data_IF_339613510101
#
_entry.id   IF_339613510101
#
_cell.length_a   1.000
_cell.length_b   1.000
_cell.length_c   1.000
_cell.angle_alpha   90.00
_cell.angle_beta   90.00
_cell.angle_gamma   90.00
#
_symmetry.space_group_name_H-M   'P 1'
#
loop_
_entity.id
_entity.type
_entity.pdbx_description
1 polymer ?
#
# COMPACT_ATOMS: atom_id res chain seq x y z
N UNK A 1 -21.68 -30.12 -5.37
CA UNK A 1 -20.85 -29.96 -4.80
C UNK A 1 -20.82 -28.62 -4.24
N UNK A 2 -21.38 -27.87 -3.25
CA UNK A 2 -22.54 -27.35 -2.43
C UNK A 2 -21.28 -26.07 -2.45
N UNK A 3 -20.24 -25.43 -2.26
CA UNK A 3 -18.83 -24.63 -2.26
C UNK A 3 -19.34 -23.61 -1.32
N UNK A 4 -20.55 -23.10 -1.70
CA UNK A 4 -21.24 -21.85 -0.27
C UNK A 4 -21.34 -22.51 0.24
N UNK A 5 -21.67 -23.62 1.18
CA UNK A 5 -22.29 -24.36 1.89
C UNK A 5 -20.81 -25.16 2.80
N UNK A 6 -19.69 -24.90 2.22
CA UNK A 6 -18.76 -25.15 2.98
C UNK A 6 -18.58 -24.14 4.55
N UNK A 7 -18.04 -24.50 5.29
CA UNK A 7 -17.70 -24.56 6.73
C UNK A 7 -16.71 -23.11 6.50
N UNK A 8 -15.82 -23.29 6.11
CA UNK A 8 -14.88 -22.38 5.38
C UNK A 8 -15.41 -20.91 5.12
N UNK A 9 -16.58 -21.13 4.11
CA UNK A 9 -17.03 -20.01 2.90
C UNK A 9 -17.95 -19.69 4.13
N UNK A 10 -19.13 -20.40 5.09
CA UNK A 10 -19.41 -19.23 6.11
C UNK A 10 -18.99 -18.59 6.60
N UNK A 11 -18.02 -19.03 7.66
CA UNK A 11 -17.62 -18.43 8.85
C UNK A 11 -16.46 -17.87 8.67
N UNK A 12 -15.45 -18.13 7.62
CA UNK A 12 -14.73 -17.24 7.20
C UNK A 12 -14.78 -16.31 5.80
N UNK A 13 -14.66 -16.95 4.52
CA UNK A 13 -14.75 -15.93 3.58
C UNK A 13 -15.99 -15.15 3.53
N UNK A 14 -17.25 -15.12 3.75
CA UNK A 14 -18.05 -14.77 3.92
C UNK A 14 -18.19 -13.51 5.09
N UNK A 15 -17.52 -13.91 5.66
CA UNK A 15 -17.42 -12.87 7.25
C UNK A 15 -17.15 -11.41 6.73
N UNK A 16 -18.02 -10.49 6.76
CA UNK A 16 -17.79 -9.08 6.93
C UNK A 16 -16.32 -8.13 6.88
N UNK A 17 -15.98 -8.88 8.21
CA UNK A 17 -14.58 -8.55 8.21
C UNK A 17 -13.70 -8.62 7.11
N UNK A 18 -13.89 -9.66 6.89
CA UNK A 18 -12.59 -10.49 5.90
C UNK A 18 -12.67 -10.08 4.00
N UNK A 19 -14.36 -9.53 3.71
CA UNK A 19 -14.13 -8.59 2.76
C UNK A 19 -13.93 -7.55 2.81
N UNK A 20 -14.07 -6.94 4.01
CA UNK A 20 -13.05 -5.41 4.38
C UNK A 20 -11.54 -5.64 4.68
N UNK A 21 -11.34 -6.58 5.03
CA UNK A 21 -9.72 -6.42 4.79
C UNK A 21 -9.45 -6.57 3.23
N UNK A 22 -9.69 -7.52 2.46
CA UNK A 22 -9.75 -7.47 0.75
C UNK A 22 -10.16 -6.21 0.53
N UNK A 23 -10.96 -5.45 0.60
CA UNK A 23 -11.05 -3.41 0.07
C UNK A 23 -10.13 -2.90 0.58
N UNK A 24 -9.94 -2.73 1.76
CA UNK A 24 -8.80 -1.92 2.22
C UNK A 24 -7.54 -2.89 1.43
N UNK A 25 -7.23 -3.75 1.50
CA UNK A 25 -6.05 -4.44 0.89
C UNK A 25 -5.58 -3.40 -0.55
N UNK A 26 -7.03 -3.47 -1.10
CA UNK A 26 -6.81 -3.37 -2.85
C UNK A 26 -6.79 -1.28 -2.80
N UNK A 27 -7.61 -1.06 -1.89
CA UNK A 27 -7.53 -0.05 -1.44
C UNK A 27 -5.86 1.21 -1.57
N UNK A 28 -5.03 -0.10 -0.37
CA UNK A 28 -3.91 0.52 -0.22
C UNK A 28 -3.02 0.50 -1.38
N UNK A 29 -2.97 -0.55 -2.03
CA UNK A 29 -2.16 -1.14 -3.55
C UNK A 29 -2.28 -0.24 -3.94
N UNK A 30 -3.84 0.45 -4.61
CA UNK A 30 -4.26 1.53 -5.33
C UNK A 30 -3.38 3.17 -5.50
N UNK A 31 -3.50 3.42 -3.97
CA UNK A 31 -2.71 4.24 -3.47
C UNK A 31 -0.81 4.31 -3.69
N UNK A 32 -0.34 2.97 -3.12
CA UNK A 32 0.95 2.74 -2.77
C UNK A 32 1.46 2.57 -4.65
N UNK A 33 0.83 1.77 -4.98
CA UNK A 33 1.24 1.80 -6.67
C UNK A 33 1.92 2.37 -7.40
N UNK A 34 1.04 3.78 -7.42
CA UNK A 34 1.24 5.16 -8.44
C UNK A 34 2.27 5.43 -7.63
N UNK A 35 2.39 5.72 -6.07
CA UNK A 35 3.85 6.14 -5.50
C UNK A 35 5.17 5.32 -5.27
N UNK A 36 4.99 3.86 -5.69
CA UNK A 36 6.11 3.04 -5.71
C UNK A 36 5.90 2.83 -7.06
N UNK A 37 5.95 3.37 -8.35
CA UNK A 37 6.15 3.32 -9.52
C UNK A 37 7.14 4.46 -9.31
N UNK A 38 6.32 5.77 -9.17
CA UNK A 38 6.94 6.53 -9.11
C UNK A 38 8.45 6.94 -8.35
N UNK A 39 8.27 6.47 -7.75
CA UNK A 39 10.01 6.01 -6.55
C UNK A 39 10.75 5.19 -7.47
N UNK A 40 10.21 4.14 -7.49
CA UNK A 40 11.61 3.04 -9.15
C UNK A 40 11.88 3.86 -9.81
N UNK A 41 10.88 4.55 -11.10
CA UNK A 41 10.84 5.21 -12.00
C UNK A 41 11.93 6.67 -11.85
N UNK A 42 11.80 7.79 -10.55
CA UNK A 42 12.53 8.45 -10.69
C UNK A 42 13.57 8.25 -10.18
N UNK A 43 14.79 8.40 -11.09
CA UNK A 43 16.21 8.46 -10.85
C UNK A 43 16.64 9.33 -10.15
N UNK A 44 15.69 10.69 -9.57
CA UNK A 44 16.12 11.95 -9.35
C UNK A 44 16.38 11.53 -7.51
N UNK A 45 16.98 11.67 -6.72
CA UNK A 45 17.09 11.86 -5.36
C UNK A 45 16.14 12.78 -5.11
N UNK A 46 15.08 12.20 -4.24
CA UNK A 46 13.78 13.07 -3.75
C UNK A 46 14.17 14.24 -3.09
N UNK A 47 14.09 15.38 -4.07
CA UNK A 47 14.34 16.73 -3.92
C UNK A 47 14.41 17.35 -2.30
N UNK A 48 12.96 16.81 -1.21
CA UNK A 48 13.21 17.26 0.27
C UNK A 48 14.40 16.52 0.89
N UNK A 49 14.83 15.84 0.53
CA UNK A 49 16.75 14.96 0.51
C UNK A 49 17.56 15.86 0.34
N UNK A 50 17.23 16.58 -0.47
CA UNK A 50 18.56 17.28 -0.91
C UNK A 50 18.38 18.52 -0.23
N UNK A 51 17.29 19.39 -0.02
CA UNK A 51 16.94 20.32 1.28
C UNK A 51 17.48 20.12 2.44
N UNK A 52 17.42 18.96 3.03
CA UNK A 52 17.60 18.64 4.33
C UNK A 52 19.16 19.06 4.04
N UNK A 53 20.17 17.98 3.72
CA UNK A 53 21.23 18.12 3.28
C UNK A 53 21.72 19.61 3.09
N UNK A 54 21.45 20.13 2.40
CA UNK A 54 22.08 21.29 2.13
C UNK A 54 21.85 22.39 3.38
N UNK A 55 20.68 22.05 4.10
CA UNK A 55 20.25 23.16 5.16
C UNK A 55 21.32 22.79 6.25
N UNK A 56 21.58 21.64 6.14
CA UNK A 56 22.54 20.81 7.19
C UNK A 56 24.52 21.38 6.74
N UNK A 57 24.72 21.19 5.41
CA UNK A 57 25.71 22.05 5.21
C UNK A 57 25.86 23.40 5.66
N UNK A 58 24.96 24.07 5.43
CA UNK A 58 25.11 25.42 5.56
C UNK A 58 25.26 25.88 6.62
N UNK A 59 24.64 25.02 7.84
CA UNK A 59 25.06 25.88 9.43
C UNK A 59 25.95 25.17 9.96
N UNK A 60 27.00 24.46 9.38
CA UNK A 60 28.25 23.48 10.17
C UNK A 60 29.50 24.94 9.65
#
# INVERSE_FOLDING_TARGET
>A
MDMYHSWLYQHVLNTSWFIWTIVVVVFLLNIIAPILIWYLMSDKKIPFIRRYAEKKDVKN
#
